data_IF_295831658583
#
_entry.id   IF_295831658583
#
_cell.length_a   1.000
_cell.length_b   1.000
_cell.length_c   1.000
_cell.angle_alpha   90.00
_cell.angle_beta   90.00
_cell.angle_gamma   90.00
#
_symmetry.space_group_name_H-M   'P 1'
#
loop_
_entity.id
_entity.type
_entity.pdbx_description
1 polymer ?
#
# COMPACT_ATOMS: atom_id res chain seq x y z
N UNK A 1 8.50 -5.68 -3.77
CA UNK A 1 8.96 -5.96 -5.56
C UNK A 1 7.72 -6.34 -6.01
N UNK A 2 7.62 -5.80 -7.84
CA UNK A 2 6.85 -5.86 -8.72
C UNK A 2 6.26 -6.62 -9.58
N UNK A 3 5.56 -6.74 -10.05
CA UNK A 3 5.57 -7.09 -11.42
C UNK A 3 4.98 -6.67 -12.58
N UNK A 4 5.99 -5.99 -13.63
CA UNK A 4 5.37 -4.53 -14.40
C UNK A 4 5.31 -4.47 -15.61
N UNK A 5 3.68 -5.03 -16.19
CA UNK A 5 3.42 -5.18 -17.60
C UNK A 5 3.30 -3.61 -18.27
N UNK A 6 3.55 -3.37 -19.27
CA UNK A 6 3.66 -2.30 -19.92
C UNK A 6 3.23 -2.23 -21.69
N UNK A 7 2.70 -1.71 -22.21
CA UNK A 7 2.12 -1.69 -23.66
C UNK A 7 2.28 0.06 -24.14
N UNK A 8 3.11 -0.19 -25.21
CA UNK A 8 3.29 0.96 -25.90
C UNK A 8 2.17 1.47 -26.93
N UNK A 9 2.46 3.50 -26.72
CA UNK A 9 0.97 3.61 -27.31
C UNK A 9 2.34 4.57 -28.02
N UNK A 10 1.47 4.16 -29.24
CA UNK A 10 2.45 4.89 -31.10
C UNK A 10 1.56 6.19 -31.34
N UNK A 11 0.54 6.08 -31.09
CA UNK A 11 0.25 8.04 -31.45
C UNK A 11 0.52 8.97 -29.98
N UNK A 12 0.25 8.63 -29.08
CA UNK A 12 0.71 9.33 -27.51
C UNK A 12 1.95 9.43 -27.32
N UNK A 13 3.08 8.41 -27.66
CA UNK A 13 4.08 8.14 -27.65
C UNK A 13 4.85 7.88 -25.84
N UNK A 14 3.50 6.86 -25.18
CA UNK A 14 3.39 6.98 -24.23
C UNK A 14 3.74 5.48 -23.98
N UNK A 15 3.85 4.64 -22.66
CA UNK A 15 3.45 3.49 -21.99
C UNK A 15 2.68 3.44 -21.09
N UNK A 16 1.49 2.97 -21.30
CA UNK A 16 0.54 2.26 -20.20
C UNK A 16 1.27 1.50 -19.56
N UNK A 17 1.03 1.63 -17.94
CA UNK A 17 1.19 0.41 -17.24
C UNK A 17 0.88 -0.49 -16.41
N UNK A 18 0.51 -1.83 -15.75
CA UNK A 18 -0.09 -1.91 -14.88
C UNK A 18 1.15 -2.74 -13.76
N UNK A 19 0.93 -2.75 -12.77
CA UNK A 19 2.11 -3.66 -12.16
C UNK A 19 0.74 -4.35 -11.08
N UNK A 20 1.61 -5.60 -10.56
CA UNK A 20 1.13 -6.36 -9.78
C UNK A 20 1.68 -6.30 -8.06
N UNK A 21 1.97 -6.46 -6.91
CA UNK A 21 2.78 -6.05 -6.11
C UNK A 21 2.95 -7.58 -5.36
N UNK A 22 3.95 -8.05 -5.77
CA UNK A 22 4.56 -9.86 -5.41
C UNK A 22 5.49 -9.86 -3.75
N UNK A 23 5.31 -8.95 -3.21
CA UNK A 23 5.66 -8.61 -2.11
C UNK A 23 6.73 -7.39 -1.41
N UNK A 24 6.91 -7.54 -0.24
CA UNK A 24 7.95 -6.26 0.41
C UNK A 24 8.49 -6.36 1.29
N UNK A 25 9.12 -5.41 1.90
CA UNK A 25 10.18 -5.72 3.24
C UNK A 25 9.41 -4.88 4.42
N UNK A 26 9.77 -5.93 5.60
CA UNK A 26 9.37 -5.56 6.49
C UNK A 26 9.59 -4.00 7.17
N UNK A 27 9.14 -3.10 7.65
CA UNK A 27 8.89 -1.87 8.69
C UNK A 27 9.62 -1.77 9.67
N UNK A 28 10.63 -1.18 10.23
CA UNK A 28 11.08 -1.23 11.78
C UNK A 28 11.39 -0.17 11.86
N UNK A 29 11.30 0.78 12.81
CA UNK A 29 11.31 1.87 13.64
C UNK A 29 11.26 1.61 15.00
N UNK A 30 12.49 2.36 15.68
CA UNK A 30 12.31 2.16 17.12
C UNK A 30 12.52 0.64 17.91
N UNK A 31 12.71 -0.43 17.52
CA UNK A 31 12.55 -2.03 17.49
C UNK A 31 11.32 -2.71 17.52
N UNK A 32 10.46 -1.75 16.67
CA UNK A 32 8.77 -2.14 16.44
C UNK A 32 9.27 -2.62 15.04
N UNK A 33 9.07 -3.95 14.65
CA UNK A 33 8.81 -4.39 13.51
C UNK A 33 8.24 -4.62 13.02
N UNK A 34 6.88 -3.57 11.71
CA UNK A 34 5.54 -4.01 11.02
C UNK A 34 4.94 -4.58 10.11
N UNK A 35 5.13 -6.03 9.31
CA UNK A 35 5.12 -6.74 8.42
C UNK A 35 3.34 -7.35 7.85
N UNK A 36 2.97 -6.68 6.66
CA UNK A 36 1.82 -7.80 6.28
C UNK A 36 2.43 -8.98 5.95
N UNK A 37 1.30 -9.91 6.25
CA UNK A 37 2.27 -11.09 5.36
C UNK A 37 2.16 -11.38 4.29
N UNK A 38 2.98 -12.19 3.63
CA UNK A 38 3.65 -12.41 2.02
C UNK A 38 2.68 -12.86 1.46
N UNK A 39 1.19 -12.94 1.61
CA UNK A 39 0.32 -13.42 0.73
C UNK A 39 -0.77 -12.56 0.94
N UNK A 40 -0.93 -11.44 1.45
CA UNK A 40 -1.60 -10.14 1.16
C UNK A 40 -0.97 -9.32 0.20
N UNK A 41 0.11 -8.78 -0.04
CA UNK A 41 1.01 -8.55 -1.06
C UNK A 41 -0.02 -8.83 -2.29
N UNK A 42 -0.40 -9.81 -2.63
CA UNK A 42 -1.00 -10.54 -3.73
C UNK A 42 -2.40 -10.28 -4.12
N UNK A 43 -3.40 -10.23 -2.67
CA UNK A 43 -4.24 -9.27 -2.28
C UNK A 43 -4.80 -8.02 -3.34
N UNK A 44 -3.46 -7.42 -3.28
CA UNK A 44 -3.56 -5.83 -3.49
C UNK A 44 -3.81 -5.69 -4.91
N UNK A 45 -5.30 -4.76 -5.40
CA UNK A 45 -5.48 -5.07 -6.63
C UNK A 45 -4.51 -4.47 -7.53
N UNK A 46 -4.21 -5.04 -8.91
CA UNK A 46 -3.20 -4.31 -9.81
C UNK A 46 -3.45 -2.78 -9.68
N UNK A 47 -2.44 -1.85 -9.80
CA UNK A 47 -2.47 -0.93 -10.14
C UNK A 47 -3.05 -0.37 -11.79
N UNK A 48 -4.16 0.17 -12.32
CA UNK A 48 -4.92 0.28 -13.58
C UNK A 48 -4.25 1.99 -14.33
N UNK A 49 -4.00 2.30 -15.37
CA UNK A 49 -3.94 3.25 -15.93
C UNK A 49 -2.34 3.90 -15.11
N UNK A 50 -1.30 3.37 -14.37
CA UNK A 50 -0.27 4.56 -14.46
C UNK A 50 0.18 4.78 -16.17
N UNK A 51 1.19 6.04 -16.34
CA UNK A 51 1.39 6.49 -17.12
C UNK A 51 2.80 6.70 -17.48
N UNK A 52 3.65 5.92 -18.50
CA UNK A 52 4.75 6.46 -18.38
C UNK A 52 5.50 6.89 -19.71
N UNK A 53 6.04 8.15 -19.61
CA UNK A 53 6.21 9.19 -20.65
C UNK A 53 7.59 8.96 -20.41
N UNK A 54 8.24 8.46 -22.07
CA UNK A 54 10.09 8.64 -22.15
C UNK A 54 9.66 9.55 -23.19
N UNK A 55 11.44 10.05 -22.70
CA UNK A 55 12.00 11.73 -23.29
C UNK A 55 12.99 10.84 -24.21
N UNK A 56 13.11 10.04 -25.14
CA UNK A 56 13.78 9.24 -25.83
C UNK A 56 15.26 10.19 -26.68
N UNK A 57 15.42 11.89 -26.47
CA UNK A 57 16.13 13.13 -26.98
C UNK A 57 16.90 12.99 -25.80
N UNK A 58 16.42 12.64 -24.22
CA UNK A 58 16.90 12.96 -23.24
C UNK A 58 17.34 11.72 -22.44
N UNK A 59 16.86 10.68 -22.76
CA UNK A 59 17.19 9.58 -21.97
C UNK A 59 16.55 9.72 -20.76
N UNK A 60 15.13 9.86 -20.97
CA UNK A 60 14.83 10.24 -19.35
C UNK A 60 13.34 9.35 -19.45
N UNK A 61 12.93 9.08 -18.27
CA UNK A 61 11.38 8.39 -18.21
C UNK A 61 10.75 9.21 -16.70
N UNK A 62 9.04 9.76 -16.84
CA UNK A 62 8.33 9.99 -15.91
C UNK A 62 7.70 9.05 -15.57
N UNK A 63 6.84 8.31 -14.82
CA UNK A 63 5.48 7.59 -14.47
C UNK A 63 5.05 8.00 -13.34
N UNK A 64 3.38 8.01 -13.63
CA UNK A 64 2.49 9.22 -12.74
C UNK A 64 1.26 8.28 -12.99
N UNK A 65 0.31 8.59 -12.01
CA UNK A 65 -1.03 8.08 -11.50
C UNK A 65 -0.58 6.61 -11.51
N UNK A 66 0.04 6.17 -10.65
CA UNK A 66 0.44 5.27 -9.44
C UNK A 66 -0.58 4.72 -8.58
N UNK A 67 -1.67 4.43 -8.73
CA UNK A 67 -2.33 4.07 -6.60
C UNK A 67 -2.64 2.77 -6.86
N UNK A 68 -2.15 2.66 -4.97
CA UNK A 68 -2.29 1.24 -4.46
C UNK A 68 -3.56 1.78 -3.40
N UNK A 69 -4.19 0.82 -3.41
CA UNK A 69 -5.37 0.92 -2.51
C UNK A 69 -5.41 -0.62 -1.77
N UNK A 70 -5.25 -0.42 -0.05
CA UNK A 70 -5.27 -1.45 0.50
C UNK A 70 -6.40 -1.22 1.50
N UNK A 71 -7.09 -2.86 1.03
CA UNK A 71 -8.96 -2.95 1.47
C UNK A 71 -9.97 -1.99 1.17
N UNK A 72 -9.85 -0.64 0.36
CA UNK A 72 -10.43 -0.20 -0.23
C UNK A 72 -10.98 -0.33 -1.32
N UNK A 73 -11.81 -0.56 -1.71
CA UNK A 73 -12.80 -0.92 -2.85
C UNK A 73 -13.78 0.35 -3.37
N UNK A 74 -14.64 0.18 -5.21
CA UNK A 74 -15.59 1.05 -5.12
C UNK A 74 -15.59 2.56 -4.69
N UNK A 75 -14.36 3.11 -4.32
CA UNK A 75 -14.67 4.83 -4.09
C UNK A 75 -14.96 4.94 -5.53
N UNK A 76 -16.08 6.43 -5.24
CA UNK A 76 -16.36 7.13 -6.13
C UNK A 76 -14.98 7.78 -6.85
N UNK A 77 -13.48 8.36 -6.62
CA UNK A 77 -12.70 8.65 -7.31
C UNK A 77 -11.51 8.14 -6.29
N UNK A 78 -10.38 6.94 -6.28
CA UNK A 78 -9.45 7.03 -5.68
C UNK A 78 -8.40 7.20 -5.64
N UNK A 79 -8.18 8.65 -6.05
CA UNK A 79 -7.40 10.04 -6.17
C UNK A 79 -7.80 11.09 -4.80
N UNK A 80 -9.16 11.67 -5.43
CA UNK A 80 -10.00 12.40 -4.60
C UNK A 80 -10.82 12.17 -3.78
N UNK A 81 -11.28 10.94 -3.30
CA UNK A 81 -12.27 10.84 -2.45
C UNK A 81 -11.42 10.76 -1.04
N UNK A 82 -12.30 11.63 0.01
CA UNK A 82 -11.94 11.88 1.61
C UNK A 82 -11.65 10.54 1.94
N UNK A 83 -10.96 9.73 3.43
CA UNK A 83 -10.52 8.60 3.82
C UNK A 83 -11.27 8.89 4.80
N UNK A 84 -11.80 7.98 5.57
CA UNK A 84 -12.44 8.03 7.24
C UNK A 84 -10.82 8.37 8.28
N UNK A 85 -11.52 9.22 9.32
CA UNK A 85 -10.12 10.15 10.15
C UNK A 85 -9.97 8.98 10.85
N UNK A 86 -10.32 7.75 11.11
CA UNK A 86 -10.31 6.36 12.07
C UNK A 86 -11.44 5.59 12.32
N UNK A 87 -11.20 4.91 13.23
CA UNK A 87 -11.78 3.44 13.87
C UNK A 87 -13.87 4.16 13.66
N UNK A 88 -13.92 4.84 14.12
CA UNK A 88 -15.40 5.47 14.46
C UNK A 88 -16.04 5.59 13.26
N UNK A 89 -15.16 6.76 12.42
CA UNK A 89 -16.13 7.55 10.83
C UNK A 89 -15.99 5.96 10.22
N UNK A 90 -14.63 5.15 10.08
CA UNK A 90 -15.01 4.07 9.09
C UNK A 90 -16.04 3.15 8.81
N UNK A 91 -16.93 3.05 10.43
CA UNK A 91 -18.03 2.11 10.55
C UNK A 91 -19.18 2.98 9.72
N UNK A 92 -19.40 4.22 9.71
CA UNK A 92 -20.10 4.69 9.26
C UNK A 92 -20.46 5.25 7.33
N UNK A 93 -21.50 5.52 6.91
CA UNK A 93 -21.78 5.72 5.44
C UNK A 93 -21.00 7.03 5.47
N UNK A 94 -20.40 7.24 3.78
CA UNK A 94 -20.05 6.40 3.01
C UNK A 94 -18.90 5.14 2.98
N UNK A 95 -18.09 5.48 4.36
CA UNK A 95 -16.99 4.75 4.59
C UNK A 95 -16.56 3.40 4.35
N UNK A 96 -17.88 2.74 5.36
CA UNK A 96 -18.36 1.63 5.22
C UNK A 96 -18.33 0.74 4.18
N UNK A 97 -19.00 1.27 3.13
CA UNK A 97 -19.63 0.88 1.51
C UNK A 97 -17.71 0.82 1.16
N UNK A 98 -16.86 1.19 1.17
CA UNK A 98 -15.84 1.31 0.51
C UNK A 98 -14.52 0.34 1.23
N UNK A 99 -14.59 0.25 2.75
CA UNK A 99 -13.79 -1.14 3.29
C UNK A 99 -14.18 -2.47 2.91
N UNK A 100 -13.42 -3.14 3.36
CA UNK A 100 -13.40 -5.02 3.39
C UNK A 100 -12.58 -5.52 4.05
N UNK A 101 -12.70 -6.61 4.18
CA UNK A 101 -12.10 -7.65 4.58
C UNK A 101 -10.99 -8.20 3.51
N UNK A 102 -9.64 -7.48 3.36
CA UNK A 102 -8.92 -7.82 2.20
C UNK A 102 -8.40 -9.40 1.96
N UNK A 103 -7.86 -9.82 3.31
CA UNK A 103 -7.09 -11.15 3.53
C UNK A 103 -7.83 -12.45 4.25
N UNK A 104 -9.04 -11.98 4.70
CA UNK A 104 -9.86 -12.85 4.43
C UNK A 104 -10.13 -13.36 6.66
N UNK A 105 -9.68 -12.47 6.60
CA UNK A 105 -9.53 -13.43 8.19
C UNK A 105 -10.73 -12.84 9.40
N UNK A 106 -11.92 -11.89 8.41
CA UNK A 106 -13.01 -11.93 9.06
C UNK A 106 -12.87 -10.42 10.24
N UNK A 107 -11.98 -9.62 9.68
CA UNK A 107 -11.75 -7.83 10.05
C UNK A 107 -11.94 -7.32 9.04
N UNK A 108 -12.34 -6.46 9.30
CA UNK A 108 -12.38 -4.68 7.78
C UNK A 108 -10.49 -4.08 7.86
N UNK A 109 -9.97 -4.47 7.09
CA UNK A 109 -9.41 -4.06 6.63
C UNK A 109 -7.77 -4.69 5.86
N UNK A 110 -6.33 -4.63 6.34
CA UNK A 110 -5.22 -5.76 6.27
C UNK A 110 -4.77 -5.86 7.64
N UNK A 111 -4.48 -6.95 8.07
CA UNK A 111 -4.06 -7.22 8.84
C UNK A 111 -2.11 -7.17 8.76
N UNK A 112 -2.00 -6.15 9.80
CA UNK A 112 -0.36 -5.88 9.91
C UNK A 112 -0.02 -6.52 10.95
N UNK A 113 1.14 -7.56 11.10
CA UNK A 113 1.43 -7.80 12.18
C UNK A 113 2.74 -7.21 13.10
N UNK A 114 2.64 -6.63 14.32
CA UNK A 114 3.57 -6.03 14.97
C UNK A 114 4.39 -6.94 15.58
N UNK A 115 5.89 -6.73 15.89
CA UNK A 115 6.59 -7.08 16.93
C UNK A 115 7.45 -6.38 17.34
N UNK A 116 8.14 -6.80 18.72
CA UNK A 116 9.25 -6.22 18.94
C UNK A 116 8.51 -6.09 20.61
N UNK A 117 8.98 -4.73 20.85
CA UNK A 117 9.00 -4.53 22.21
C UNK A 117 7.08 -4.14 22.48
N UNK A 118 6.16 -4.60 21.77
CA UNK A 118 5.09 -4.37 21.62
C UNK A 118 4.55 -5.47 20.49
N UNK A 119 3.72 -6.77 20.86
CA UNK A 119 3.34 -7.90 19.57
C UNK A 119 1.80 -7.61 19.87
N UNK A 120 1.49 -8.05 18.76
CA UNK A 120 0.11 -8.10 18.03
C UNK A 120 0.01 -7.52 16.43
N UNK A 121 -1.44 -7.25 16.52
CA UNK A 121 -1.86 -7.30 15.05
C UNK A 121 -2.55 -5.75 15.13
N UNK A 122 -2.28 -5.35 13.91
CA UNK A 122 -3.18 -4.02 13.62
C UNK A 122 -3.94 -4.27 12.34
N UNK A 123 -5.22 -3.88 11.97
CA UNK A 123 -5.98 -3.58 10.93
C UNK A 123 -6.09 -2.30 9.89
N UNK A 124 -5.77 -2.27 9.25
CA UNK A 124 -5.45 -0.83 8.34
C UNK A 124 -6.13 -0.69 6.93
N UNK A 125 -6.19 0.36 6.53
CA UNK A 125 -6.72 0.62 4.74
C UNK A 125 -5.46 1.66 4.93
N UNK A 126 -5.17 1.55 3.62
CA UNK A 126 -4.32 2.46 2.91
C UNK A 126 -4.10 2.39 1.31
N UNK A 127 -4.23 4.04 1.21
CA UNK A 127 -4.12 4.85 0.13
C UNK A 127 -2.79 5.41 -0.17
N UNK A 128 -1.84 4.69 -1.52
CA UNK A 128 -0.73 4.88 -1.41
C UNK A 128 -0.26 5.60 -3.25
N UNK A 129 0.51 6.45 -3.36
CA UNK A 129 0.16 7.72 -4.81
C UNK A 129 1.94 7.26 -4.70
N UNK A 130 2.26 6.45 -6.23
CA UNK A 130 3.93 6.40 -6.77
C UNK A 130 3.88 7.31 -7.92
N UNK A 131 4.82 8.00 -7.66
CA UNK A 131 5.79 9.04 -8.57
C UNK A 131 7.18 7.83 -9.08
N UNK A 132 7.20 7.73 -10.21
CA UNK A 132 8.51 7.60 -11.23
C UNK A 132 9.56 8.57 -11.53
N UNK A 133 10.23 8.41 -11.30
CA UNK A 133 11.59 9.67 -12.52
C UNK A 133 12.54 8.92 -12.68
N UNK A 134 13.44 8.99 -13.65
CA UNK A 134 14.71 8.45 -13.44
C UNK A 134 15.30 8.33 -15.09
N UNK A 135 16.28 8.10 -15.54
CA UNK A 135 17.35 7.86 -16.84
C UNK A 135 16.93 6.51 -17.78
N UNK A 136 17.13 6.35 -18.28
CA UNK A 136 17.29 4.99 -19.39
C UNK A 136 18.84 5.15 -19.83
N UNK A 137 19.60 3.77 -19.49
CA UNK A 137 20.61 3.53 -19.54
C UNK A 137 20.87 2.35 -20.55
N UNK A 138 20.47 1.84 -21.35
CA UNK A 138 19.86 0.73 -22.00
C UNK A 138 18.49 0.47 -22.48
N UNK A 139 18.69 -0.82 -23.40
CA UNK A 139 17.21 -1.02 -23.82
C UNK A 139 16.50 -2.00 -22.40
N UNK A 140 16.86 -2.67 -21.47
CA UNK A 140 16.22 -3.08 -20.68
C UNK A 140 17.48 -2.95 -19.12
N UNK A 141 17.85 -1.60 -19.41
CA UNK A 141 17.78 -0.80 -17.79
C UNK A 141 17.60 0.56 -17.45
N UNK A 142 17.01 0.48 -16.29
CA UNK A 142 16.50 2.27 -16.14
C UNK A 142 17.35 2.19 -14.65
N UNK A 143 17.35 3.67 -13.94
CA UNK A 143 17.42 3.94 -12.46
C UNK A 143 17.00 4.99 -12.30
N UNK A 144 16.39 4.86 -11.25
CA UNK A 144 15.18 6.15 -11.09
C UNK A 144 15.02 6.39 -9.82
N UNK A 145 14.06 7.54 -9.20
CA UNK A 145 13.63 7.57 -7.89
C UNK A 145 12.13 6.76 -7.70
N UNK A 146 11.56 6.40 -7.23
CA UNK A 146 10.14 6.42 -6.80
C UNK A 146 9.65 7.45 -5.29
N UNK A 147 9.10 8.22 -5.86
CA UNK A 147 8.49 9.12 -4.93
C UNK A 147 6.98 8.35 -4.26
N UNK A 148 6.67 7.94 -3.15
CA UNK A 148 5.63 7.46 -2.12
C UNK A 148 5.16 8.69 -1.64
N UNK A 149 3.81 8.54 -1.55
CA UNK A 149 3.10 9.65 -0.60
C UNK A 149 1.72 8.75 0.10
N UNK A 150 1.39 7.97 1.37
CA UNK A 150 0.54 7.54 1.60
C UNK A 150 -0.32 8.08 3.03
N UNK A 151 -1.17 7.40 2.97
CA UNK A 151 -2.06 7.49 3.88
C UNK A 151 -2.72 6.21 4.44
N UNK A 152 -2.52 6.21 6.13
CA UNK A 152 -2.66 5.01 6.37
C UNK A 152 -3.74 5.21 7.59
N UNK A 153 -4.58 4.96 7.82
CA UNK A 153 -6.27 4.78 8.70
C UNK A 153 -5.92 3.39 9.73
N UNK A 154 -5.67 3.44 10.61
CA UNK A 154 -6.08 2.04 11.60
C UNK A 154 -7.80 1.66 12.25
N UNK A 155 -8.06 0.73 11.82
CA UNK A 155 -9.46 0.43 11.68
C UNK A 155 -9.54 -0.30 12.86
N UNK A 156 -8.83 -0.94 14.07
CA UNK A 156 -8.82 -1.34 15.24
C UNK A 156 -7.18 -1.88 15.42
N UNK A 157 -7.25 -2.90 16.56
CA UNK A 157 -6.09 -3.25 16.85
C UNK A 157 -5.90 -4.71 17.92
N UNK A 158 -5.05 -5.42 18.10
CA UNK A 158 -5.03 -6.92 19.13
C UNK A 158 -3.75 -6.72 19.43
N UNK A 159 -3.64 -5.42 20.60
CA UNK A 159 -1.70 -4.88 20.70
C UNK A 159 -1.81 -5.60 22.59
N UNK A 160 -0.52 -6.45 22.46
CA UNK A 160 -0.13 -7.06 24.07
C UNK A 160 0.88 -6.48 24.04
N UNK A 161 1.11 -5.47 24.99
CA UNK A 161 2.52 -5.19 25.78
C UNK A 161 3.15 -6.22 26.98
N UNK A 162 4.33 -6.37 26.36
CA UNK A 162 5.38 -7.58 27.05
C UNK A 162 5.59 -6.50 28.35
N UNK A 163 5.12 -6.96 29.80
CA UNK A 163 5.54 -6.51 30.78
C UNK A 163 6.92 -7.33 30.91
N UNK A 164 7.99 -7.19 31.22
CA UNK A 164 9.13 -7.93 31.47
C UNK A 164 9.48 -7.98 32.80
N UNK A 165 8.77 -7.64 34.02
CA UNK A 165 8.72 -8.15 35.00
C UNK A 165 8.06 -8.84 36.06
N UNK A 166 6.94 -9.32 35.55
CA UNK A 166 5.77 -10.42 35.63
C UNK A 166 5.93 -11.79 34.91
N UNK A 167 6.36 -11.16 33.93
CA UNK A 167 6.47 -12.01 32.47
C UNK A 167 4.87 -12.29 31.68
N UNK A 168 3.99 -11.47 32.38
CA UNK A 168 2.83 -11.47 31.75
C UNK A 168 2.41 -10.53 30.24
N UNK A 169 1.59 -10.76 29.87
CA UNK A 169 0.72 -9.72 28.82
C UNK A 169 -0.25 -9.48 28.84
N UNK A 170 -0.40 -7.79 28.82
CA UNK A 170 -1.68 -7.57 29.14
C UNK A 170 -2.05 -7.43 27.90
N UNK A 171 -3.79 -7.79 27.58
CA UNK A 171 -4.22 -7.76 26.26
C UNK A 171 -4.77 -6.40 26.65
N UNK A 172 -5.02 -5.40 25.76
CA UNK A 172 -6.03 -4.28 25.75
C UNK A 172 -7.32 -4.73 25.06
N UNK A 173 -8.42 -5.01 25.66
CA UNK A 173 -9.48 -5.06 24.97
C UNK A 173 -9.93 -3.73 24.32
N UNK A 174 -10.50 -3.80 23.62
CA UNK A 174 -11.64 -2.68 23.16
C UNK A 174 -12.30 -2.34 23.23
#
# INVERSE_FOLDING_TARGET
>A
YRLVKRTYNAEEKTYSQSSELCGGENFEVAGVTTAAPEETYRLVPPSEKEIVTINHDKGTYVGTGHIQLWALKDMPDPVTSTLPKGKKQAKEAPFKDYIYDMDGDGKDGVTMKISGIVNGEVYVIQRKFVDLSGIILGPDRAIGLASNSYTTIILGDDISIYDPKDGSAETHPD
#
